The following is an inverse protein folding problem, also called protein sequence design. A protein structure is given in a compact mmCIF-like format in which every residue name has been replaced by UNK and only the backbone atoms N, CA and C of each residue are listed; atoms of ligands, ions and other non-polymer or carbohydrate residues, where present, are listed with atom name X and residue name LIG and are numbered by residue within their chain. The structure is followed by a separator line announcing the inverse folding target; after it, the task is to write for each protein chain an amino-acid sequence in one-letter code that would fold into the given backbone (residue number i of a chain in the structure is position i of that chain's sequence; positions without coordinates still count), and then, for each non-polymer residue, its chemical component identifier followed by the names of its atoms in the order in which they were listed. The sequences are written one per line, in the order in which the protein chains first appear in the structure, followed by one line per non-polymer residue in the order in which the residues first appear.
data_IF_742793316813
#
_entry.id   IF_742793316813
#
_cell.length_a   1.000
_cell.length_b   1.000
_cell.length_c   1.000
_cell.angle_alpha   90.00
_cell.angle_beta   90.00
_cell.angle_gamma   90.00
#
_symmetry.space_group_name_H-M   'P 1'
#
loop_
_entity.id
_entity.type
_entity.pdbx_description
1 polymer ?
#
# COMPACT_ATOMS: atom_id res chain seq x y z
N UNK A 1 -2.46 -9.07 -16.62
CA UNK A 1 -3.66 -9.10 -16.40
C UNK A 1 -4.10 -9.64 -14.92
N UNK A 2 -4.88 -8.34 -14.42
CA UNK A 2 -4.94 -9.03 -12.83
C UNK A 2 -6.18 -9.35 -12.75
N UNK A 3 -6.44 -10.96 -11.98
CA UNK A 3 -7.17 -11.58 -11.97
C UNK A 3 -8.44 -11.11 -10.63
N UNK A 4 -9.76 -10.91 -11.13
CA UNK A 4 -10.34 -10.27 -9.48
C UNK A 4 -10.68 -11.62 -8.83
N UNK A 5 -10.02 -12.56 -8.87
CA UNK A 5 -9.57 -13.74 -7.73
C UNK A 5 -8.02 -13.67 -7.24
N UNK A 6 -7.40 -12.55 -7.05
CA UNK A 6 -6.18 -12.36 -7.13
C UNK A 6 -6.13 -13.00 -5.24
N UNK A 7 -5.15 -13.63 -4.73
CA UNK A 7 -5.09 -13.71 -3.46
C UNK A 7 -4.48 -12.69 -2.25
N UNK A 8 -4.59 -11.57 -2.87
CA UNK A 8 -3.90 -9.90 -2.02
C UNK A 8 -5.34 -9.85 -1.85
N UNK A 9 -6.41 -9.80 -2.60
CA UNK A 9 -7.92 -9.10 -2.28
C UNK A 9 -8.84 -10.12 -1.21
N UNK A 10 -8.74 -9.52 -0.50
CA UNK A 10 -9.80 -10.25 0.92
C UNK A 10 -11.26 -9.72 1.34
N UNK A 11 -11.57 -8.85 0.23
CA UNK A 11 -12.56 -8.12 1.01
C UNK A 11 -12.32 -6.31 1.16
N UNK A 12 -10.83 -6.00 1.02
CA UNK A 12 -10.74 -4.59 0.44
C UNK A 12 -11.65 -3.88 -0.35
N UNK A 13 -12.90 -4.10 -0.50
CA UNK A 13 -13.77 -3.35 -1.50
C UNK A 13 -14.10 -1.83 -0.58
N UNK A 14 -13.67 -2.17 0.72
CA UNK A 14 -13.79 -0.53 1.24
C UNK A 14 -12.91 0.34 0.80
N UNK A 15 -11.73 -0.07 -0.13
CA UNK A 15 -10.57 0.98 -0.50
C UNK A 15 -11.24 1.31 -1.73
N UNK A 16 -11.86 0.93 -2.62
CA UNK A 16 -12.99 1.77 -3.60
C UNK A 16 -13.49 3.18 -3.53
N UNK A 17 -12.79 3.91 -4.64
CA UNK A 17 -12.77 5.32 -4.47
C UNK A 17 -12.16 6.18 -3.46
N UNK A 18 -10.61 5.46 -2.78
CA UNK A 18 -10.33 5.90 -1.17
C UNK A 18 -9.51 7.07 -1.83
N UNK A 19 -9.11 8.17 -1.00
CA UNK A 19 -7.94 9.12 -1.24
C UNK A 19 -6.69 8.20 -0.98
N UNK A 20 -5.82 8.24 -1.79
CA UNK A 20 -4.60 7.78 -1.50
C UNK A 20 -3.85 8.84 -1.62
N UNK A 21 -2.43 8.97 -0.50
CA UNK A 21 -1.47 9.92 -0.69
C UNK A 21 -0.59 9.21 -0.84
N UNK A 22 1.06 9.56 -1.52
CA UNK A 22 1.88 8.63 -1.69
C UNK A 22 3.07 9.33 -0.26
N UNK A 23 3.39 8.53 0.30
CA UNK A 23 4.26 8.84 1.48
C UNK A 23 5.35 8.29 1.25
N UNK A 24 6.41 8.68 1.94
CA UNK A 24 7.92 8.03 1.81
C UNK A 24 7.44 7.77 3.89
N UNK A 25 7.45 6.19 3.70
CA UNK A 25 7.56 5.39 4.76
C UNK A 25 8.93 5.86 5.97
N UNK A 26 8.59 6.54 7.24
CA UNK A 26 9.46 6.91 8.07
C UNK A 26 9.07 6.37 9.34
N UNK A 27 9.79 5.16 10.08
CA UNK A 27 9.38 4.39 11.18
C UNK A 27 9.80 5.44 12.12
N UNK A 28 8.28 5.52 13.23
CA UNK A 28 8.52 6.71 14.20
C UNK A 28 10.18 6.34 15.15
N UNK A 29 10.29 4.93 15.00
CA UNK A 29 11.21 5.08 16.11
C UNK A 29 12.06 3.85 15.18
N UNK A 30 13.70 3.57 15.34
CA UNK A 30 14.49 2.49 14.49
C UNK A 30 13.98 1.24 15.32
N UNK A 31 13.77 0.12 14.28
CA UNK A 31 12.98 -1.31 15.18
C UNK A 31 11.60 -1.05 14.77
N UNK A 32 11.01 -0.12 14.40
CA UNK A 32 9.50 -0.02 14.31
C UNK A 32 9.48 -0.54 12.98
N UNK A 33 8.78 -1.88 12.54
CA UNK A 33 8.70 -2.52 11.38
C UNK A 33 7.49 -2.96 11.18
N UNK A 34 6.14 -2.36 12.14
CA UNK A 34 5.40 -2.99 11.79
C UNK A 34 4.34 -2.67 10.65
N UNK A 35 4.69 -1.69 9.93
CA UNK A 35 3.87 -1.45 8.92
C UNK A 35 3.68 -2.09 8.05
N UNK A 36 2.70 -2.43 7.22
CA UNK A 36 2.86 -3.37 6.36
C UNK A 36 2.18 -3.34 5.08
N UNK A 37 2.22 -3.66 3.45
CA UNK A 37 1.01 -3.33 2.46
C UNK A 37 -0.06 -4.03 2.90
N UNK A 38 -1.50 -3.85 2.64
CA UNK A 38 -2.60 -4.27 3.34
C UNK A 38 -3.11 -5.52 2.25
N UNK A 39 -2.33 -5.59 0.85
CA UNK A 39 -2.81 -6.67 0.24
C UNK A 39 -1.65 -7.59 -0.06
N UNK A 40 -0.20 -7.55 -0.53
CA UNK A 40 0.56 -8.72 -0.17
C UNK A 40 1.48 -8.10 1.25
N UNK A 41 0.94 -7.85 2.25
CA UNK A 41 1.91 -8.08 3.12
C UNK A 41 3.24 -7.37 3.05
N UNK A 42 3.70 -6.88 2.43
CA UNK A 42 5.26 -6.69 1.87
C UNK A 42 5.38 -5.30 2.95
N UNK A 43 6.38 -5.70 3.94
CA UNK A 43 7.05 -4.66 4.96
C UNK A 43 7.39 -3.35 4.54
N UNK A 44 7.67 -2.15 5.35
CA UNK A 44 7.44 -1.29 5.27
C UNK A 44 8.66 -0.83 5.82
N UNK A 45 10.22 -0.11 5.37
CA UNK A 45 11.72 0.24 6.02
C UNK A 45 11.77 1.55 5.50
N UNK A 46 12.45 2.28 6.49
CA UNK A 46 13.26 3.36 5.33
C UNK A 46 14.30 3.09 5.12
N UNK A 47 15.00 1.75 5.62
CA UNK A 47 16.63 1.57 5.25
C UNK A 47 15.98 1.03 3.62
N UNK A 48 16.71 1.07 2.48
CA UNK A 48 16.32 0.77 1.27
C UNK A 48 17.06 -0.91 1.40
N UNK A 49 16.25 -1.92 1.56
CA UNK A 49 16.75 -2.78 1.37
C UNK A 49 15.95 -4.03 0.29
N UNK A 50 16.24 -5.29 -0.17
CA UNK A 50 15.75 -6.05 -1.02
C UNK A 50 14.49 -6.83 -0.42
N UNK A 51 13.35 -7.02 -1.23
CA UNK A 51 12.11 -6.94 -0.32
C UNK A 51 11.59 -6.26 0.82
N UNK A 52 11.87 -4.61 0.83
CA UNK A 52 10.97 -4.06 1.60
C UNK A 52 10.86 -2.81 0.41
N UNK A 53 9.03 -2.23 1.06
CA UNK A 53 9.24 -1.12 0.41
C UNK A 53 9.33 0.22 1.55
N UNK A 54 10.21 1.60 0.79
CA UNK A 54 10.29 2.78 1.77
C UNK A 54 9.10 3.54 1.08
N UNK A 55 8.51 3.22 0.60
CA UNK A 55 7.20 4.30 -0.37
C UNK A 55 6.17 4.26 -0.55
N UNK A 56 5.17 4.39 -0.42
CA UNK A 56 3.91 3.94 -1.04
C UNK A 56 2.86 4.55 -0.74
N UNK A 57 1.76 4.01 -0.73
CA UNK A 57 0.47 5.19 -0.68
C UNK A 57 -0.49 5.37 0.94
N UNK A 58 -0.44 6.02 1.41
CA UNK A 58 -1.71 6.15 2.27
C UNK A 58 -3.00 6.51 2.28
N UNK A 59 -3.87 5.57 2.48
CA UNK A 59 -5.14 6.01 2.90
C UNK A 59 -5.42 6.64 3.92
N UNK A 60 -6.63 7.42 3.53
CA UNK A 60 -6.94 8.28 5.21
C UNK A 60 -7.05 7.57 6.70
N UNK A 61 -7.16 5.89 6.67
CA UNK A 61 -7.43 5.11 7.55
C UNK A 61 -5.90 4.71 8.07
N UNK A 62 -4.78 5.49 7.57
CA UNK A 62 -3.66 4.88 7.56
C UNK A 62 -3.24 3.74 7.27
N UNK A 63 -3.54 3.00 5.86
CA UNK A 63 -3.52 1.81 5.64
C UNK A 63 -2.51 1.64 4.44
N UNK A 64 -1.15 1.23 4.57
CA UNK A 64 -0.22 1.39 3.43
C UNK A 64 -0.43 0.20 2.80
N UNK A 65 -0.10 0.95 0.91
CA UNK A 65 -0.15 0.02 -0.41
C UNK A 65 1.03 0.28 -0.87
N UNK A 66 1.78 -1.02 -1.29
CA UNK A 66 3.05 -0.22 -2.09
C UNK A 66 2.63 -0.15 -3.11
N UNK A 67 3.83 0.80 -4.03
CA UNK A 67 3.24 0.94 -5.40
C UNK A 67 2.86 -0.29 -5.92
N UNK A 68 3.38 -0.85 -6.52
CA UNK A 68 2.85 -2.50 -7.21
C UNK A 68 1.88 -2.75 -6.98
N UNK A 69 1.52 -2.66 -5.51
CA UNK A 69 -0.19 -2.84 -5.45
C UNK A 69 -0.84 -2.04 -5.97
N UNK A 70 -0.30 -0.65 -5.65
CA UNK A 70 -1.44 0.50 -6.07
C UNK A 70 -1.37 0.49 -7.62
N UNK A 71 0.12 -0.02 -8.54
CA UNK A 71 -0.40 0.06 -10.14
C UNK A 71 -1.05 -1.47 -10.93
N UNK A 72 -1.31 -2.25 -9.45
CA UNK A 72 -2.34 -3.69 -10.05
C UNK A 72 -3.75 -3.32 -9.82
N UNK A 73 -4.32 -2.17 -8.52
CA UNK A 73 -5.38 -2.38 -8.13
C UNK A 73 -6.16 -1.12 -8.67
N UNK A 74 -5.42 0.22 -8.86
CA UNK A 74 -5.85 1.39 -9.66
C UNK A 74 -6.84 1.60 -10.22
N UNK A 75 -6.76 0.73 -11.36
CA UNK A 75 -7.61 0.46 -12.44
C UNK A 75 -9.10 -0.61 -11.78
N UNK A 76 -9.01 -0.91 -10.58
CA UNK A 76 -10.20 -1.93 -10.26
C UNK A 76 -10.40 -1.61 -9.34
N UNK A 77 -9.62 -0.18 -8.17
CA UNK A 77 -10.31 0.18 -7.20
C UNK A 77 -11.07 1.67 -7.83
N UNK A 78 -10.58 2.33 -8.55
CA UNK A 78 -10.66 3.59 -9.33
C UNK A 78 -9.73 4.68 -8.11
N UNK A 79 -8.89 4.07 -7.62
CA UNK A 79 -8.37 5.33 -6.80
C UNK A 79 -7.91 6.62 -6.84
N UNK A 80 -8.09 7.86 -5.94
CA UNK A 80 -8.04 8.98 -6.20
C UNK A 80 -6.40 9.34 -5.55
N UNK A 81 -5.52 10.35 -6.38
CA UNK A 81 -4.10 10.61 -5.58
C UNK A 81 -4.98 11.92 -4.83
N UNK A 82 -4.40 12.22 -3.76
CA UNK A 82 -4.13 13.38 -2.82
C UNK A 82 -2.83 13.80 -3.64
N UNK A 83 -2.72 15.06 -3.96
CA UNK A 83 -1.85 15.92 -4.70
C UNK A 83 -1.27 16.85 -4.09
#
# INVERSE_FOLDING_TARGET
MISPDDWRLQGQDWLREELLRFKSYLPPKPGFEHDHCEFCWLPFRSEPHAGVANEGYVTGDKRWICETCYEDFKLLFDWVLEI
#
